data_IF_044312549441
#
_entry.id   IF_044312549441
#
_cell.length_a   1.000
_cell.length_b   1.000
_cell.length_c   1.000
_cell.angle_alpha   90.00
_cell.angle_beta   90.00
_cell.angle_gamma   90.00
#
_symmetry.space_group_name_H-M   'P 1'
#
loop_
_entity.id
_entity.type
_entity.pdbx_description
1 polymer ?
#
# COMPACT_ATOMS: atom_id res chain seq x y z
N UNK A 1 4.15 -13.15 12.91
CA UNK A 1 3.05 -14.44 12.82
C UNK A 1 3.48 -14.75 11.57
N UNK A 2 3.17 -16.35 11.39
CA UNK A 2 2.86 -16.58 10.08
C UNK A 2 1.95 -16.69 9.85
N UNK A 3 1.12 -16.46 8.53
CA UNK A 3 -0.39 -16.16 8.23
C UNK A 3 -0.97 -17.30 7.79
N UNK A 4 -1.53 -17.71 8.29
CA UNK A 4 -2.18 -19.15 7.97
C UNK A 4 -3.55 -18.95 7.06
N UNK A 5 -3.76 -18.89 5.83
CA UNK A 5 -4.71 -18.37 4.97
C UNK A 5 -5.69 -19.83 5.13
N UNK A 6 -6.83 -20.09 5.75
CA UNK A 6 -7.75 -21.11 5.87
C UNK A 6 -7.80 -22.53 6.99
N UNK A 7 -6.98 -21.22 7.34
CA UNK A 7 -7.40 -21.66 9.54
C UNK A 7 -8.24 -21.06 9.72
N UNK A 8 -9.08 -22.58 10.53
CA UNK A 8 -10.69 -22.48 10.36
C UNK A 8 -10.47 -22.45 12.12
N UNK A 9 -11.45 -21.60 13.04
CA UNK A 9 -11.48 -21.66 14.87
C UNK A 9 -11.72 -23.23 14.96
N UNK A 10 -10.87 -23.44 15.89
CA UNK A 10 -10.96 -24.83 16.13
C UNK A 10 -12.16 -25.10 16.86
N UNK A 11 -13.34 -25.67 16.86
CA UNK A 11 -14.79 -26.11 17.95
C UNK A 11 -13.95 -26.37 19.42
N UNK A 12 -13.68 -25.94 20.03
CA UNK A 12 -13.83 -26.58 21.50
C UNK A 12 -15.05 -27.59 22.22
N UNK A 13 -14.51 -28.49 22.50
CA UNK A 13 -15.51 -29.47 23.05
C UNK A 13 -14.93 -30.40 24.27
N UNK A 14 -15.90 -30.55 25.48
CA UNK A 14 -15.51 -30.68 26.50
C UNK A 14 -14.31 -32.32 26.31
N UNK A 15 -14.41 -33.10 24.86
CA UNK A 15 -13.96 -33.81 25.01
C UNK A 15 -12.43 -33.59 23.97
N UNK A 16 -12.40 -32.86 23.95
CA UNK A 16 -11.22 -32.23 23.00
C UNK A 16 -10.48 -31.57 24.13
N UNK A 17 -10.36 -30.66 25.17
CA UNK A 17 -10.07 -30.05 25.65
C UNK A 17 -9.61 -30.42 27.11
N UNK A 18 -8.86 -30.61 27.98
CA UNK A 18 -8.63 -30.87 29.47
C UNK A 18 -8.61 -29.58 29.52
N UNK A 19 -9.18 -28.88 30.66
CA UNK A 19 -9.69 -28.00 31.29
C UNK A 19 -8.61 -27.91 32.23
N UNK A 20 -8.14 -26.55 32.61
CA UNK A 20 -7.49 -26.07 34.29
C UNK A 20 -8.89 -26.10 35.31
N UNK A 21 -8.23 -26.32 36.57
CA UNK A 21 -9.28 -26.14 37.58
C UNK A 21 -9.87 -24.94 37.52
N UNK A 22 -9.94 -23.83 37.53
CA UNK A 22 -10.00 -22.35 36.57
C UNK A 22 -10.36 -22.23 35.82
N UNK A 23 -10.47 -23.07 34.30
CA UNK A 23 -11.06 -23.00 33.27
C UNK A 23 -12.51 -23.72 33.23
N UNK A 24 -13.05 -22.41 31.38
CA UNK A 24 -14.50 -22.67 30.63
C UNK A 24 -14.43 -22.45 29.98
N UNK A 25 -14.89 -23.74 28.95
CA UNK A 25 -14.97 -23.25 27.42
C UNK A 25 -16.56 -21.94 27.52
N UNK A 26 -15.40 -20.76 26.70
CA UNK A 26 -16.60 -20.04 26.63
C UNK A 26 -17.00 -20.02 24.97
N UNK A 27 -18.46 -20.26 24.32
CA UNK A 27 -18.91 -19.99 23.24
C UNK A 27 -18.30 -20.98 22.14
N UNK A 28 -17.75 -22.16 22.86
CA UNK A 28 -17.11 -22.94 22.17
C UNK A 28 -15.85 -22.84 21.29
N UNK A 29 -15.39 -22.00 21.53
CA UNK A 29 -14.41 -21.23 20.83
C UNK A 29 -13.14 -20.50 21.58
N UNK A 30 -13.27 -20.18 22.76
CA UNK A 30 -12.30 -19.99 23.88
C UNK A 30 -12.16 -20.89 25.09
N UNK A 31 -11.06 -20.89 25.57
CA UNK A 31 -10.60 -21.67 27.01
C UNK A 31 -10.60 -20.08 27.77
N UNK A 32 -11.23 -19.43 28.82
CA UNK A 32 -11.00 -18.54 29.70
C UNK A 32 -10.73 -19.55 30.63
N UNK A 33 -9.33 -19.19 31.21
CA UNK A 33 -8.65 -19.47 32.34
C UNK A 33 -8.66 -18.06 34.05
N UNK A 34 -9.73 -18.30 34.37
CA UNK A 34 -9.47 -16.84 35.65
C UNK A 34 -11.04 -16.83 36.68
N UNK A 35 -10.80 -16.43 37.16
CA UNK A 35 -11.80 -16.24 38.58
C UNK A 35 -13.20 -15.89 38.11
N UNK A 36 -13.35 -14.51 36.87
CA UNK A 36 -13.57 -13.75 37.08
C UNK A 36 -14.20 -13.87 35.34
N UNK A 37 -15.48 -13.14 34.62
CA UNK A 37 -16.18 -13.41 33.55
C UNK A 37 -15.16 -13.17 32.72
N UNK A 38 -15.86 -13.53 31.12
CA UNK A 38 -15.05 -13.07 30.19
C UNK A 38 -15.40 -12.08 29.77
N UNK A 39 -16.72 -11.33 30.35
CA UNK A 39 -17.16 -10.08 29.63
C UNK A 39 -16.81 -8.58 30.61
N UNK A 40 -16.07 -9.27 31.88
CA UNK A 40 -15.56 -8.57 33.04
C UNK A 40 -13.85 -8.87 33.33
N UNK A 41 -12.84 -9.18 32.72
CA UNK A 41 -11.33 -9.59 32.86
C UNK A 41 -10.86 -8.58 33.97
N UNK A 42 -10.42 -9.44 34.18
CA UNK A 42 -9.38 -8.64 35.49
C UNK A 42 -8.18 -9.30 35.08
N UNK A 43 -6.80 -8.39 35.41
CA UNK A 43 -5.20 -8.74 35.66
C UNK A 43 -4.91 -9.52 36.27
N UNK A 44 -4.90 -10.92 35.41
CA UNK A 44 -4.45 -12.51 35.77
C UNK A 44 -5.22 -13.15 34.53
N UNK A 45 -6.34 -12.96 34.36
CA UNK A 45 -7.33 -13.39 33.51
C UNK A 45 -6.50 -13.99 32.18
N UNK A 46 -6.99 -15.35 31.45
CA UNK A 46 -6.01 -15.52 30.07
C UNK A 46 -6.85 -16.44 29.04
N UNK A 47 -7.24 -16.03 27.88
CA UNK A 47 -8.30 -16.08 26.92
C UNK A 47 -7.23 -16.41 26.05
N UNK A 48 -7.54 -18.05 25.69
CA UNK A 48 -6.92 -18.88 24.41
C UNK A 48 -7.84 -19.08 23.57
N UNK A 49 -7.22 -19.41 22.18
CA UNK A 49 -8.10 -19.72 20.88
C UNK A 49 -7.35 -20.21 20.32
N UNK A 50 -7.46 -21.69 19.31
CA UNK A 50 -7.21 -22.25 18.52
C UNK A 50 -7.58 -22.05 16.98
N UNK A 51 -6.78 -22.20 16.10
CA UNK A 51 -6.86 -22.10 14.92
C UNK A 51 -5.99 -22.83 14.20
N UNK A 52 -6.69 -23.75 12.85
CA UNK A 52 -6.23 -25.47 12.94
C UNK A 52 -6.86 -25.41 11.37
N UNK A 53 -5.74 -25.22 10.18
CA UNK A 53 -5.83 -26.36 8.78
C UNK A 53 -6.82 -27.48 9.00
N UNK A 54 -7.38 -27.39 8.29
CA UNK A 54 -8.17 -29.10 8.30
C UNK A 54 -7.15 -29.64 7.34
N UNK A 55 -7.13 -30.86 7.55
CA UNK A 55 -6.39 -32.07 7.04
C UNK A 55 -6.77 -32.38 5.72
N UNK A 56 -6.25 -32.89 4.57
CA UNK A 56 -6.44 -32.83 3.33
C UNK A 56 -6.66 -31.71 2.22
N UNK A 57 -6.14 -30.66 2.98
CA UNK A 57 -5.97 -29.28 2.06
C UNK A 57 -4.15 -29.24 1.42
N UNK A 58 -3.95 -29.08 -0.05
CA UNK A 58 -2.64 -28.75 -0.36
C UNK A 58 -2.73 -27.28 -0.01
N UNK A 59 -1.71 -26.42 0.70
CA UNK A 59 -1.33 -25.22 1.26
C UNK A 59 0.43 -25.16 0.48
N UNK A 60 0.21 -23.73 -0.01
CA UNK A 60 1.97 -23.16 -0.33
C UNK A 60 2.53 -22.36 0.58
N UNK A 61 3.34 -23.24 1.33
CA UNK A 61 4.19 -22.03 1.98
C UNK A 61 5.70 -21.17 1.66
N UNK A 62 5.56 -20.14 1.66
CA UNK A 62 6.75 -19.42 1.16
C UNK A 62 7.20 -18.71 3.07
N UNK A 63 8.48 -19.35 2.01
CA UNK A 63 9.80 -18.68 3.60
C UNK A 63 11.19 -19.44 2.86
N UNK A 64 12.28 -18.99 3.80
CA UNK A 64 12.99 -19.52 3.66
C UNK A 64 13.70 -21.34 4.08
N UNK A 65 13.93 -21.70 3.11
CA UNK A 65 13.87 -23.41 3.86
C UNK A 65 15.44 -23.25 4.67
N UNK A 66 15.38 -23.85 5.71
CA UNK A 66 16.14 -24.41 6.71
C UNK A 66 16.66 -25.43 7.48
N UNK A 67 17.31 -26.55 6.50
CA UNK A 67 17.32 -27.72 6.63
C UNK A 67 15.77 -28.62 6.61
N UNK A 68 14.86 -28.63 7.56
CA UNK A 68 13.43 -29.59 7.88
C UNK A 68 12.40 -28.71 7.87
N UNK A 69 12.80 -27.13 8.09
CA UNK A 69 12.13 -26.05 9.04
C UNK A 69 12.03 -24.65 7.68
N UNK A 70 10.91 -24.00 7.35
CA UNK A 70 10.56 -23.30 6.96
C UNK A 70 10.63 -22.04 7.81
N UNK A 71 11.86 -21.18 8.23
CA UNK A 71 11.86 -19.69 8.83
C UNK A 71 11.77 -18.90 7.42
N UNK A 72 11.53 -17.64 8.72
CA UNK A 72 10.62 -15.77 7.50
C UNK A 72 12.14 -15.76 6.89
N UNK A 73 11.69 -15.48 5.35
CA UNK A 73 12.75 -14.82 4.45
C UNK A 73 13.03 -13.36 4.74
N UNK A 74 14.06 -12.80 4.88
CA UNK A 74 13.93 -11.22 5.23
C UNK A 74 14.38 -10.89 3.61
N UNK A 75 14.01 -10.05 2.74
CA UNK A 75 14.49 -9.38 1.68
C UNK A 75 15.56 -8.26 2.27
N UNK A 76 16.16 -7.82 1.43
CA UNK A 76 17.47 -6.79 1.47
C UNK A 76 16.80 -5.45 2.26
N UNK A 77 15.53 -5.33 1.50
CA UNK A 77 14.88 -4.49 2.28
C UNK A 77 13.74 -4.11 3.40
N UNK A 78 14.32 -5.59 4.00
CA UNK A 78 13.90 -6.13 5.54
C UNK A 78 12.42 -6.36 5.64
N UNK A 79 11.91 -6.45 4.17
CA UNK A 79 10.49 -6.72 4.06
C UNK A 79 10.37 -8.54 4.22
N UNK A 80 9.78 -8.86 5.20
CA UNK A 80 9.80 -10.72 5.51
C UNK A 80 9.09 -11.43 5.34
N UNK A 81 8.73 -12.58 4.04
CA UNK A 81 8.19 -13.31 3.18
C UNK A 81 8.04 -14.36 4.01
N UNK A 82 7.16 -14.21 5.08
CA UNK A 82 6.66 -16.03 5.83
C UNK A 82 4.36 -15.94 5.69
N UNK A 83 4.43 -16.99 4.99
CA UNK A 83 2.87 -16.68 4.94
C UNK A 83 3.17 -17.99 4.20
N UNK A 84 1.86 -18.88 4.12
CA UNK A 84 0.95 -20.02 3.68
C UNK A 84 -0.33 -19.08 2.80
N UNK A 85 -0.38 -19.66 1.58
CA UNK A 85 -1.34 -19.91 0.62
C UNK A 85 -2.31 -21.13 0.31
N UNK A 86 -3.43 -21.32 0.05
CA UNK A 86 -4.29 -22.21 0.31
C UNK A 86 -4.01 -22.30 -1.52
N UNK A 87 -3.51 -21.75 -2.66
CA UNK A 87 -3.67 -21.58 -3.77
C UNK A 87 -2.41 -22.35 -4.18
N UNK A 88 -1.89 -22.88 -5.09
CA UNK A 88 -0.70 -23.47 -6.00
C UNK A 88 0.25 -22.45 -5.99
N UNK A 89 1.33 -23.02 -6.18
CA UNK A 89 2.48 -21.69 -6.23
C UNK A 89 2.82 -20.83 -7.18
N UNK A 90 2.44 -20.75 -8.73
CA UNK A 90 1.79 -20.11 -10.00
C UNK A 90 0.86 -19.32 -9.26
N UNK A 91 -0.15 -19.65 -9.09
CA UNK A 91 -1.40 -18.55 -8.98
C UNK A 91 -1.10 -18.14 -7.64
N UNK A 92 -0.48 -18.52 -6.29
CA UNK A 92 0.02 -17.41 -5.44
C UNK A 92 0.79 -16.46 -6.49
N UNK A 93 2.10 -16.82 -6.67
CA UNK A 93 3.10 -15.76 -7.12
C UNK A 93 2.51 -14.94 -8.08
N UNK A 94 1.52 -14.90 -9.07
CA UNK A 94 0.82 -14.32 -9.85
C UNK A 94 0.00 -13.16 -8.82
N UNK A 95 -0.94 -13.87 -7.83
CA UNK A 95 -1.62 -13.07 -7.20
C UNK A 95 -0.96 -11.77 -6.04
N UNK A 96 0.38 -12.36 -5.45
CA UNK A 96 1.13 -11.53 -4.07
C UNK A 96 1.83 -10.33 -5.67
N UNK A 97 1.89 -10.54 -6.81
CA UNK A 97 2.50 -9.47 -7.98
C UNK A 97 1.28 -8.83 -8.12
N UNK A 98 0.23 -8.87 -8.30
CA UNK A 98 -0.80 -7.83 -8.44
C UNK A 98 -1.17 -7.61 -6.81
N UNK A 99 -1.22 -8.02 -6.23
CA UNK A 99 -1.43 -7.47 -4.76
C UNK A 99 -0.58 -6.21 -4.38
N UNK A 100 0.36 -6.46 -4.74
CA UNK A 100 1.54 -5.37 -4.41
C UNK A 100 1.33 -4.32 -5.67
N UNK A 101 0.82 -4.56 -6.77
CA UNK A 101 0.97 -3.65 -7.97
C UNK A 101 0.01 -2.70 -7.83
N UNK A 102 -0.90 -3.39 -7.01
CA UNK A 102 -2.69 -2.62 -6.51
C UNK A 102 -2.32 -1.70 -5.52
N UNK A 103 -1.92 -2.26 -4.90
CA UNK A 103 -1.20 -1.16 -3.51
C UNK A 103 -0.37 0.17 -3.97
N UNK A 104 0.75 -0.60 -4.83
CA UNK A 104 0.99 0.67 -5.58
C UNK A 104 0.09 1.41 -6.06
N UNK A 105 -0.24 0.98 -6.86
CA UNK A 105 -1.42 2.03 -7.60
C UNK A 105 -2.29 2.52 -6.82
N UNK A 106 -3.16 2.66 -5.48
CA UNK A 106 -4.10 2.59 -4.64
C UNK A 106 -2.90 4.27 -3.68
N UNK A 107 -1.99 3.94 -3.71
CA UNK A 107 -1.22 4.63 -3.18
C UNK A 107 -0.75 5.94 -3.96
N UNK A 108 -0.61 5.88 -4.97
CA UNK A 108 -0.57 7.00 -5.90
C UNK A 108 -1.60 7.74 -5.87
N UNK A 109 -2.96 6.94 -6.07
CA UNK A 109 -4.13 7.41 -6.18
C UNK A 109 -4.76 8.52 -5.24
N UNK A 110 -4.13 7.96 -3.93
CA UNK A 110 -4.38 8.33 -2.74
C UNK A 110 -3.06 9.94 -2.48
N UNK A 111 -2.38 9.82 -3.05
CA UNK A 111 -1.17 11.00 -2.88
C UNK A 111 -1.60 12.22 -3.99
N UNK A 112 -1.97 11.65 -5.25
CA UNK A 112 -2.50 12.33 -6.43
C UNK A 112 -3.86 13.22 -5.57
N UNK A 113 -4.60 12.89 -5.09
CA UNK A 113 -5.87 13.27 -4.32
C UNK A 113 -5.80 14.28 -3.20
N UNK A 114 -4.54 13.96 -2.44
CA UNK A 114 -3.94 14.44 -1.47
C UNK A 114 -3.37 15.98 -1.58
N UNK A 115 -2.44 16.13 -2.82
CA UNK A 115 -1.72 16.73 -3.90
C UNK A 115 -2.90 17.54 -4.18
N UNK A 116 -3.86 17.39 -5.70
CA UNK A 116 -4.96 18.10 -5.68
C UNK A 116 -5.83 19.11 -4.43
N UNK A 117 -5.85 18.33 -3.40
CA UNK A 117 -6.67 18.88 -2.41
C UNK A 117 -5.81 19.89 -1.99
N UNK A 118 -4.87 20.13 -1.25
CA UNK A 118 -3.52 20.74 -0.93
C UNK A 118 -3.10 21.68 -1.74
N UNK A 119 -3.29 21.40 -3.19
CA UNK A 119 -3.26 22.91 -4.00
C UNK A 119 -4.37 23.69 -4.19
N UNK A 120 -5.38 22.78 -4.25
CA UNK A 120 -6.37 23.90 -3.77
C UNK A 120 -6.74 24.81 -2.79
N UNK A 121 -6.73 23.93 -1.82
CA UNK A 121 -6.11 25.01 -0.38
C UNK A 121 -5.61 26.03 0.10
N UNK A 122 -4.18 25.97 -0.87
CA UNK A 122 -3.27 26.62 -0.96
C UNK A 122 -3.87 27.95 -1.64
N UNK A 123 -4.58 27.80 -2.75
CA UNK A 123 -5.10 28.20 -4.13
C UNK A 123 -6.29 29.13 -3.50
N UNK A 124 -6.87 28.79 -2.73
CA UNK A 124 -8.22 29.21 -2.19
C UNK A 124 -8.36 30.67 -1.76
N UNK A 125 -7.33 31.37 -1.18
CA UNK A 125 -7.66 32.70 -0.84
C UNK A 125 -7.73 33.20 -2.05
N UNK A 126 -7.08 33.10 -3.23
CA UNK A 126 -7.01 33.58 -4.29
C UNK A 126 -8.02 33.18 -5.04
N UNK A 127 -8.89 32.34 -5.14
CA UNK A 127 -10.51 32.33 -5.80
C UNK A 127 -11.28 33.20 -4.98
N UNK A 128 -11.14 33.43 -3.51
CA UNK A 128 -12.04 34.75 -2.93
C UNK A 128 -11.80 35.98 -3.51
N UNK A 129 -10.72 36.18 -3.57
CA UNK A 129 -10.37 37.52 -4.19
C UNK A 129 -11.18 37.68 -5.85
N UNK A 130 -11.13 36.76 -6.86
CA UNK A 130 -11.94 36.33 -8.10
C UNK A 130 -13.44 36.86 -7.35
N UNK A 131 -13.59 35.89 -6.83
CA UNK A 131 -15.23 36.27 -6.34
C UNK A 131 -16.11 37.51 -6.26
N UNK A 132 -15.03 38.56 -5.80
CA UNK A 132 -15.71 39.91 -6.14
C UNK A 132 -16.33 40.29 -7.44
N UNK A 133 -15.85 40.04 -8.49
CA UNK A 133 -16.86 39.61 -9.70
C UNK A 133 -17.81 38.92 -9.83
N UNK A 134 -19.31 39.69 -9.95
CA UNK A 134 -20.28 38.88 -9.84
C UNK A 134 -20.98 37.50 -10.57
N UNK A 135 -20.20 37.64 -12.21
CA UNK A 135 -20.73 36.36 -13.00
C UNK A 135 -19.51 35.51 -13.28
N UNK A 136 -18.33 35.79 -12.11
CA UNK A 136 -16.91 34.58 -11.74
C UNK A 136 -17.19 33.96 -10.57
N UNK A 137 -17.86 33.71 -9.78
CA UNK A 137 -18.03 33.51 -8.32
C UNK A 137 -18.23 32.07 -8.45
N UNK A 138 -18.59 31.31 -9.33
CA UNK A 138 -19.38 29.73 -9.26
C UNK A 138 -18.44 29.20 -10.10
N UNK A 139 -18.50 29.83 -11.30
CA UNK A 139 -17.17 29.44 -12.56
C UNK A 139 -15.87 29.35 -12.47
N UNK A 140 -15.17 30.00 -11.27
CA UNK A 140 -13.92 30.54 -10.90
C UNK A 140 -13.59 29.19 -9.99
N UNK A 141 -14.42 28.68 -8.73
CA UNK A 141 -14.12 27.93 -7.69
C UNK A 141 -13.65 26.68 -8.69
N UNK A 142 -14.86 25.96 -9.45
CA UNK A 142 -14.45 24.92 -10.49
C UNK A 142 -13.58 24.89 -11.80
N UNK A 143 -13.30 25.97 -11.84
CA UNK A 143 -12.21 26.21 -12.90
C UNK A 143 -10.95 26.05 -11.89
N UNK A 144 -10.65 26.79 -11.07
CA UNK A 144 -9.73 26.61 -10.03
C UNK A 144 -9.82 25.22 -9.32
N UNK A 145 -10.46 23.96 -8.98
CA UNK A 145 -10.35 23.45 -9.11
C UNK A 145 -9.64 21.83 -9.99
N UNK A 146 -9.85 22.50 -11.46
CA UNK A 146 -10.10 21.30 -12.19
C UNK A 146 -8.64 22.14 -12.99
N UNK A 147 -7.91 23.02 -12.64
CA UNK A 147 -7.18 23.52 -13.06
C UNK A 147 -5.39 23.32 -12.04
N UNK A 148 -6.15 23.51 -10.89
CA UNK A 148 -5.10 22.13 -9.83
C UNK A 148 -5.06 21.05 -9.67
N UNK A 149 -6.16 20.19 -10.58
CA UNK A 149 -6.57 18.70 -10.78
C UNK A 149 -5.02 18.61 -11.77
N UNK A 150 -5.28 19.06 -12.96
CA UNK A 150 -4.34 19.45 -13.77
C UNK A 150 -3.12 19.25 -13.27
N UNK A 151 -2.70 20.08 -12.73
CA UNK A 151 -1.10 20.90 -11.64
C UNK A 151 -1.00 19.30 -11.21
N UNK A 152 -1.69 19.02 -10.51
CA UNK A 152 -1.63 17.88 -9.47
C UNK A 152 -1.29 16.76 -10.45
N UNK A 153 -1.69 16.68 -11.28
CA UNK A 153 -1.91 15.08 -11.95
C UNK A 153 -0.47 15.51 -12.88
N UNK A 154 -0.20 16.09 -13.22
CA UNK A 154 1.01 16.76 -14.44
C UNK A 154 2.17 16.64 -13.08
N UNK A 155 2.52 16.56 -11.75
CA UNK A 155 3.27 16.69 -10.54
C UNK A 155 3.55 14.85 -10.14
N UNK A 156 1.89 14.49 -10.02
CA UNK A 156 2.15 13.55 -9.31
C UNK A 156 2.79 12.45 -10.69
N UNK A 157 2.29 12.54 -12.05
CA UNK A 157 3.01 12.03 -12.60
C UNK A 157 4.36 11.73 -12.92
N UNK A 158 5.13 13.24 -12.72
CA UNK A 158 6.58 13.62 -12.33
C UNK A 158 6.97 12.59 -11.08
N UNK A 159 6.38 12.66 -10.26
CA UNK A 159 6.76 12.32 -9.20
C UNK A 159 7.01 10.79 -9.31
N UNK A 160 5.98 10.18 -9.79
CA UNK A 160 5.72 8.57 -10.07
C UNK A 160 7.06 8.18 -10.89
N UNK A 161 7.35 8.98 -11.89
CA UNK A 161 8.80 8.75 -12.75
C UNK A 161 10.06 8.79 -12.40
N UNK A 162 10.01 9.98 -11.30
CA UNK A 162 11.32 9.96 -10.52
C UNK A 162 11.47 9.29 -9.47
N UNK A 163 10.24 8.57 -8.44
CA UNK A 163 10.23 7.22 -7.99
C UNK A 163 10.90 5.95 -8.94
N UNK A 164 10.40 5.63 -9.62
CA UNK A 164 10.52 4.46 -10.41
C UNK A 164 11.96 4.99 -11.25
N UNK A 165 12.60 5.74 -11.31
CA UNK A 165 13.68 6.36 -11.73
C UNK A 165 15.09 5.93 -10.69
N UNK A 166 14.45 6.37 -9.28
CA UNK A 166 15.30 6.17 -8.17
C UNK A 166 15.63 4.56 -7.91
N UNK A 167 14.41 3.85 -7.59
CA UNK A 167 14.41 2.44 -8.05
C UNK A 167 15.18 1.72 -8.72
N UNK A 168 15.62 2.31 -9.74
CA UNK A 168 15.91 1.27 -10.90
C UNK A 168 16.66 2.41 -11.52
N UNK A 169 18.09 1.95 -11.64
CA UNK A 169 19.03 2.35 -11.88
C UNK A 169 19.42 2.97 -13.32
N UNK A 170 19.07 1.34 -14.24
CA UNK A 170 18.62 1.88 -15.44
C UNK A 170 17.70 2.89 -15.62
N UNK A 171 16.65 2.24 -15.36
CA UNK A 171 15.85 4.00 -15.73
C UNK A 171 16.41 5.35 -15.66
N UNK A 172 17.11 5.45 -14.14
CA UNK A 172 18.12 6.81 -14.01
C UNK A 172 18.72 7.38 -15.01
N UNK A 173 19.28 6.29 -15.35
CA UNK A 173 20.03 6.75 -16.72
C UNK A 173 19.50 7.31 -18.14
N UNK A 174 18.89 6.26 -18.36
CA UNK A 174 18.11 6.86 -19.38
C UNK A 174 17.01 7.70 -19.58
N UNK A 175 16.36 8.15 -18.38
CA UNK A 175 15.89 8.99 -17.66
C UNK A 175 16.90 10.76 -17.90
N UNK A 176 17.94 10.38 -17.77
CA UNK A 176 18.72 11.65 -17.34
C UNK A 176 19.01 11.63 -19.02
N UNK A 177 19.93 11.03 -19.53
CA UNK A 177 19.97 10.95 -21.29
C UNK A 177 19.03 11.55 -22.27
N UNK A 178 17.54 11.19 -21.85
CA UNK A 178 16.87 11.95 -22.58
C UNK A 178 16.59 13.09 -22.21
N UNK A 179 16.44 13.58 -20.95
CA UNK A 179 16.26 14.75 -20.48
C UNK A 179 17.55 15.66 -20.91
N UNK A 180 18.66 15.80 -20.74
CA UNK A 180 20.26 16.07 -21.81
C UNK A 180 19.74 16.55 -23.44
N UNK A 181 19.08 15.51 -23.96
CA UNK A 181 19.21 15.37 -25.08
C UNK A 181 17.78 16.42 -25.91
N UNK A 182 16.45 16.44 -24.85
CA UNK A 182 15.92 17.32 -24.69
C UNK A 182 15.66 19.09 -24.55
N UNK A 183 16.78 19.00 -23.85
CA UNK A 183 17.63 20.59 -23.13
C UNK A 183 18.46 20.82 -24.81
N UNK A 184 19.21 19.88 -24.79
CA UNK A 184 20.01 20.28 -25.94
C UNK A 184 19.41 20.39 -27.73
N UNK A 185 18.35 19.91 -27.73
CA UNK A 185 17.57 20.43 -29.06
C UNK A 185 16.69 21.51 -28.71
N UNK A 186 16.70 21.81 -27.12
CA UNK A 186 15.89 23.19 -27.02
C UNK A 186 16.61 24.21 -26.97
N UNK A 187 18.03 23.94 -26.68
CA UNK A 187 18.85 25.03 -26.93
C UNK A 187 19.44 25.30 -28.19
N UNK A 188 19.79 24.52 -29.31
CA UNK A 188 19.92 24.12 -30.40
C UNK A 188 18.79 25.27 -31.42
N UNK A 189 17.63 24.99 -30.70
CA UNK A 189 16.46 25.49 -31.22
C UNK A 189 16.73 27.19 -31.05
N UNK A 190 16.70 27.25 -29.74
CA UNK A 190 17.15 28.77 -29.19
C UNK A 190 18.08 29.80 -30.03
N UNK A 191 19.51 29.13 -30.69
CA UNK A 191 20.50 29.51 -31.13
C UNK A 191 20.04 29.49 -32.50
N UNK A 192 18.91 28.76 -33.52
CA UNK A 192 18.76 29.04 -34.56
C UNK A 192 18.01 30.16 -35.00
N UNK A 193 16.94 30.98 -33.37
CA UNK A 193 16.35 31.85 -33.65
C UNK A 193 17.08 32.90 -33.42
N UNK A 194 18.24 32.80 -32.89
CA UNK A 194 19.29 34.07 -33.09
C UNK A 194 20.10 34.57 -33.69
N UNK A 195 20.48 34.04 -34.97
CA UNK A 195 21.03 35.14 -36.20
C UNK A 195 20.16 35.63 -37.00
N UNK A 196 20.88 37.01 -36.32
CA UNK A 196 20.02 38.63 -36.50
C UNK A 196 20.38 38.46 -38.49
N UNK A 197 19.40 38.50 -39.43
CA UNK A 197 19.80 39.02 -40.39
C UNK A 197 20.33 40.77 -40.27
N UNK A 198 21.21 41.35 -40.17
CA UNK A 198 22.05 42.19 -40.41
C UNK A 198 22.76 42.49 -40.86
N UNK A 199 23.61 41.98 -42.32
CA UNK A 199 24.45 42.97 -42.67
C UNK A 199 24.39 42.13 -44.68
#
# INVERSE_FOLDING_TARGET
RFSMPGSEALALTADTVTLPADGEIVSGKYIYVGGFSMDDPIVGDVRISYNVIPSGNTVTAFGKLDSDKISPFVNKDGQTLYEARMTGFEESVVAMQQEHSRSLWIWRLVGFLMMWIGLGMVLAPLSVLLDVLPFLGSLSRGAVSLATGLISFVLSVVTILVSMIFHNVVALVVSVIIAAAVVFYFFKKKEKKQTPANA
#
